data_IF_636278550979
#
_entry.id   IF_636278550979
#
_cell.length_a   1.000
_cell.length_b   1.000
_cell.length_c   1.000
_cell.angle_alpha   90.00
_cell.angle_beta   90.00
_cell.angle_gamma   90.00
#
_symmetry.space_group_name_H-M   'P 1'
#
loop_
_entity.id
_entity.type
_entity.pdbx_description
1 polymer ?
#
# COMPACT_ATOMS: atom_id res chain seq x y z
N UNK A 1 5.84 -19.04 -8.47
CA UNK A 1 6.49 -17.19 -7.97
C UNK A 1 5.68 -16.73 -7.34
N UNK A 2 5.73 -16.33 -6.17
CA UNK A 2 4.86 -15.82 -5.57
C UNK A 2 5.12 -14.66 -6.09
N UNK A 3 3.95 -13.87 -6.25
CA UNK A 3 3.45 -12.59 -6.78
C UNK A 3 4.10 -11.54 -5.27
N UNK A 4 5.11 -11.48 -5.00
CA UNK A 4 5.60 -10.14 -4.35
C UNK A 4 4.68 -8.75 -4.94
N UNK A 5 4.03 -8.68 -3.79
CA UNK A 5 3.13 -7.07 -3.83
C UNK A 5 3.76 -6.31 -4.68
N UNK A 6 3.52 -5.56 -5.14
CA UNK A 6 4.51 -4.47 -6.13
C UNK A 6 4.15 -3.41 -5.46
N UNK A 7 5.00 -2.64 -5.09
CA UNK A 7 4.78 -1.14 -4.10
C UNK A 7 3.97 -0.36 -5.59
N UNK A 8 4.30 -0.48 -6.23
CA UNK A 8 3.47 0.65 -7.29
C UNK A 8 2.30 0.07 -7.25
N UNK A 9 2.16 -1.01 -7.49
CA UNK A 9 0.10 -1.45 -7.87
C UNK A 9 -0.33 -1.29 -6.64
N UNK A 10 0.32 -1.08 -5.40
CA UNK A 10 -0.44 -1.08 -4.01
C UNK A 10 -0.74 0.83 -3.77
N UNK A 11 0.24 1.39 -4.24
CA UNK A 11 0.20 2.64 -4.03
C UNK A 11 -0.91 3.42 -5.48
N UNK A 12 -0.91 2.63 -6.79
CA UNK A 12 -1.49 2.72 -7.49
C UNK A 12 -3.48 2.46 -7.21
N UNK A 13 -3.27 1.75 -6.11
CA UNK A 13 -4.68 1.50 -5.27
C UNK A 13 -5.00 2.29 -4.57
N UNK A 14 -4.66 2.79 -3.81
CA UNK A 14 -4.69 3.79 -2.95
C UNK A 14 -4.86 5.00 -3.52
N UNK A 15 -4.07 5.94 -4.58
CA UNK A 15 -4.86 6.83 -5.41
C UNK A 15 -6.32 6.87 -6.35
N UNK A 16 -6.49 5.50 -6.67
CA UNK A 16 -7.67 5.16 -6.87
C UNK A 16 -8.62 5.36 -5.75
N UNK A 17 -8.26 4.67 -4.48
CA UNK A 17 -9.16 4.97 -3.30
C UNK A 17 -9.47 6.30 -3.61
N UNK A 18 -8.40 7.44 -3.05
CA UNK A 18 -8.86 9.01 -3.10
C UNK A 18 -9.27 9.35 -4.00
N UNK A 19 -9.21 9.16 -5.26
CA UNK A 19 -9.77 9.61 -6.44
C UNK A 19 -11.25 9.29 -6.28
N UNK A 20 -11.71 8.10 -5.85
CA UNK A 20 -13.26 7.52 -5.41
C UNK A 20 -13.70 8.49 -4.34
N UNK A 21 -12.93 8.84 -3.50
CA UNK A 21 -13.83 9.90 -2.71
C UNK A 21 -13.86 11.17 -3.06
N UNK A 22 -12.96 11.72 -4.08
CA UNK A 22 -13.03 13.01 -4.63
C UNK A 22 -13.68 12.96 -5.56
N UNK A 23 -14.74 12.37 -5.85
CA UNK A 23 -15.65 11.67 -7.66
C UNK A 23 -16.88 12.09 -6.74
N UNK A 24 -17.26 11.13 -6.10
CA UNK A 24 -18.26 10.58 -5.44
C UNK A 24 -19.24 12.21 -4.59
N UNK A 25 -19.62 12.66 -5.62
CA UNK A 25 -20.68 13.86 -5.17
C UNK A 25 -21.43 14.03 -4.11
N UNK A 26 -22.50 12.18 -3.60
CA UNK A 26 -22.76 11.88 -2.43
C UNK A 26 -22.70 10.72 -1.87
N UNK A 27 -21.09 10.78 -0.90
CA UNK A 27 -20.75 9.92 -0.39
C UNK A 27 -21.63 8.61 0.49
N UNK A 28 -21.72 8.05 0.29
CA UNK A 28 -22.39 6.60 0.58
C UNK A 28 -21.43 5.82 1.52
N UNK A 29 -21.94 6.25 2.71
CA UNK A 29 -21.03 6.02 4.09
C UNK A 29 -20.87 4.48 4.35
N UNK A 30 -21.36 3.60 3.61
CA UNK A 30 -21.25 2.09 3.96
C UNK A 30 -19.71 1.83 2.95
N UNK A 31 -20.18 2.46 2.12
CA UNK A 31 -18.83 2.26 0.99
C UNK A 31 -17.67 3.11 0.80
N UNK A 32 -18.29 4.34 1.63
CA UNK A 32 -16.95 5.04 1.97
C UNK A 32 -16.03 4.25 2.87
N UNK A 33 -16.25 3.57 3.97
CA UNK A 33 -16.03 2.75 5.30
C UNK A 33 -15.28 1.07 4.97
N UNK A 34 -15.99 0.70 3.60
CA UNK A 34 -15.26 -0.27 2.82
C UNK A 34 -14.05 0.58 2.26
N UNK A 35 -14.33 1.29 1.76
CA UNK A 35 -12.80 2.05 1.37
C UNK A 35 -11.41 2.06 1.87
N UNK A 36 -12.13 3.20 3.11
CA UNK A 36 -11.25 3.21 4.41
C UNK A 36 -10.49 2.06 4.95
N UNK A 37 -11.39 0.69 5.08
CA UNK A 37 -10.90 -0.50 5.74
C UNK A 37 -9.51 -1.02 4.68
N UNK A 38 -10.04 -0.92 3.10
CA UNK A 38 -9.14 -1.36 1.90
C UNK A 38 -7.91 -0.44 2.21
N UNK A 39 -8.27 0.83 2.26
CA UNK A 39 -6.75 1.59 2.03
C UNK A 39 -5.43 1.47 3.30
N UNK A 40 -6.33 0.59 4.36
CA UNK A 40 -5.73 0.92 5.77
C UNK A 40 -5.02 -0.65 5.70
N UNK A 41 -5.49 -1.64 4.64
CA UNK A 41 -5.20 -3.31 4.55
C UNK A 41 -3.79 -2.46 3.90
N UNK A 42 -4.12 -2.07 2.55
CA UNK A 42 -2.97 -1.79 1.65
C UNK A 42 -1.94 -0.92 2.39
N UNK A 43 -2.06 0.40 3.05
CA UNK A 43 -0.71 0.84 4.03
C UNK A 43 -0.42 -0.03 4.81
N UNK A 44 -0.60 -0.66 5.44
CA UNK A 44 -0.21 -2.10 6.57
C UNK A 44 0.85 -2.91 5.67
N UNK A 45 0.59 -3.28 4.49
CA UNK A 45 1.32 -3.84 3.88
C UNK A 45 2.38 -3.41 3.19
N UNK A 46 2.53 -2.07 2.88
CA UNK A 46 3.52 -1.19 2.00
C UNK A 46 4.76 -0.70 3.18
N UNK A 47 4.06 -0.67 4.27
CA UNK A 47 5.15 -0.34 5.59
C UNK A 47 5.87 -1.82 5.70
N UNK A 48 4.81 -3.19 5.75
CA UNK A 48 5.59 -4.61 5.73
C UNK A 48 6.89 -4.61 4.62
N UNK A 49 6.47 -4.04 3.22
CA UNK A 49 7.12 -4.46 2.36
C UNK A 49 8.41 -3.33 2.03
N UNK A 50 8.51 -1.89 2.77
CA UNK A 50 9.42 -1.20 2.99
C UNK A 50 10.80 -1.58 3.92
N UNK A 51 10.18 -2.23 5.15
CA UNK A 51 10.88 -2.94 6.21
C UNK A 51 11.84 -3.95 5.91
N UNK A 52 10.86 -5.04 4.92
CA UNK A 52 11.51 -5.92 4.01
C UNK A 52 12.45 -5.57 3.62
N UNK A 53 12.56 -4.39 2.30
CA UNK A 53 13.54 -3.84 1.85
C UNK A 53 14.56 -3.09 2.29
N UNK A 54 14.31 -2.75 3.21
CA UNK A 54 15.15 -2.07 3.95
C UNK A 54 16.12 -3.03 4.93
N UNK A 55 15.68 -3.80 5.46
CA UNK A 55 16.79 -4.95 5.87
C UNK A 55 17.30 -6.15 5.04
N UNK A 56 16.66 -6.18 3.54
CA UNK A 56 17.86 -6.33 2.70
C UNK A 56 18.83 -5.60 2.15
N UNK A 57 18.80 -4.63 2.22
CA UNK A 57 19.60 -3.21 2.07
C UNK A 57 20.66 -3.30 3.01
N UNK A 58 20.14 -3.17 4.27
CA UNK A 58 21.05 -3.29 5.66
C UNK A 58 21.99 -4.99 5.18
N UNK A 59 21.47 -6.26 5.09
CA UNK A 59 22.21 -7.38 5.00
C UNK A 59 23.42 -7.26 3.40
N UNK A 60 22.86 -6.64 3.00
CA UNK A 60 23.98 -6.11 1.68
C UNK A 60 25.26 -5.37 1.96
N UNK A 61 25.09 -4.12 2.75
CA UNK A 61 25.60 -3.50 2.91
C UNK A 61 26.74 -3.91 3.93
N UNK A 62 26.23 -5.12 5.34
CA UNK A 62 27.36 -5.87 5.73
C UNK A 62 28.45 -6.83 5.31
N UNK A 63 27.22 -6.98 3.96
CA UNK A 63 28.47 -8.26 2.83
C UNK A 63 29.55 -7.45 2.65
N UNK A 64 29.34 -6.17 2.16
CA UNK A 64 30.56 -5.36 1.15
C UNK A 64 31.24 -4.25 2.45
N UNK A 65 30.86 -4.42 3.73
CA UNK A 65 32.41 -4.27 4.69
C UNK A 65 32.98 -5.38 5.78
#
# INVERSE_FOLDING_TARGET
MSKKLDINDALKKLESIADWFEKEDEVDVEKGMEKVKEGVELIKLLRRRLEEVQNEFNEIKTTLD
#
